data_IF_474394160475
#
_entry.id   IF_474394160475
#
_cell.length_a   1.000
_cell.length_b   1.000
_cell.length_c   1.000
_cell.angle_alpha   90.00
_cell.angle_beta   90.00
_cell.angle_gamma   90.00
#
_symmetry.space_group_name_H-M   'P 1'
#
loop_
_entity.id
_entity.type
_entity.pdbx_description
1 polymer ?
#
# COMPACT_ATOMS: atom_id res chain seq x y z
N UNK A 1 -26.66 55.10 -28.67
CA UNK A 1 -25.66 54.39 -29.43
C UNK A 1 -25.14 53.96 -27.90
N UNK A 2 -25.59 54.43 -26.53
CA UNK A 2 -24.73 54.25 -25.17
C UNK A 2 -25.32 52.92 -24.49
N UNK A 3 -26.79 52.52 -24.83
CA UNK A 3 -27.34 50.87 -24.33
C UNK A 3 -27.10 49.45 -24.36
N UNK A 4 -26.11 49.85 -25.59
CA UNK A 4 -25.64 48.99 -26.63
C UNK A 4 -24.33 48.26 -26.14
N UNK A 5 -23.30 48.95 -25.88
CA UNK A 5 -22.08 48.78 -25.51
C UNK A 5 -22.24 48.25 -23.96
N UNK A 6 -23.18 48.69 -23.11
CA UNK A 6 -22.97 48.09 -21.79
C UNK A 6 -23.45 46.41 -21.91
N UNK A 7 -24.41 46.34 -22.49
CA UNK A 7 -24.71 44.64 -22.54
C UNK A 7 -23.92 43.85 -22.98
N UNK A 8 -22.91 44.45 -24.16
CA UNK A 8 -22.12 43.52 -24.44
C UNK A 8 -20.64 43.09 -23.85
N UNK A 9 -20.44 44.23 -23.12
CA UNK A 9 -19.72 44.01 -22.10
C UNK A 9 -19.49 43.35 -20.50
N UNK A 10 -21.36 43.25 -20.73
CA UNK A 10 -21.35 42.33 -19.25
C UNK A 10 -21.17 41.09 -19.87
N UNK A 11 -21.73 40.96 -21.36
CA UNK A 11 -22.17 38.91 -21.63
C UNK A 11 -20.81 38.40 -22.00
N UNK A 12 -19.52 39.61 -22.55
CA UNK A 12 -18.35 39.25 -22.12
C UNK A 12 -17.65 39.05 -21.07
N UNK A 13 -17.68 39.76 -19.85
CA UNK A 13 -17.32 39.18 -18.79
C UNK A 13 -17.79 37.99 -17.73
N UNK A 14 -19.12 37.60 -18.51
CA UNK A 14 -20.18 36.48 -17.83
C UNK A 14 -18.93 35.12 -18.96
N UNK A 15 -18.67 35.31 -20.31
CA UNK A 15 -18.09 34.48 -20.64
C UNK A 15 -16.61 34.05 -20.40
N UNK A 16 -16.03 35.19 -19.91
CA UNK A 16 -14.94 35.11 -19.72
C UNK A 16 -14.71 34.46 -17.91
N UNK A 17 -15.50 34.96 -17.26
CA UNK A 17 -16.04 34.14 -15.49
C UNK A 17 -16.00 32.43 -15.79
N UNK A 18 -16.61 32.39 -16.99
CA UNK A 18 -17.00 30.88 -17.52
C UNK A 18 -16.26 29.82 -17.98
N UNK A 19 -15.10 30.40 -18.71
CA UNK A 19 -14.00 30.06 -19.17
C UNK A 19 -13.03 29.49 -18.40
N UNK A 20 -12.74 30.00 -17.21
CA UNK A 20 -11.63 30.14 -16.01
C UNK A 20 -12.04 28.54 -15.28
N UNK A 21 -13.26 28.33 -15.28
CA UNK A 21 -13.79 26.88 -14.67
C UNK A 21 -13.28 25.57 -15.11
N UNK A 22 -13.28 25.43 -16.37
CA UNK A 22 -12.88 24.24 -16.86
C UNK A 22 -11.53 23.63 -17.31
N UNK A 23 -10.52 24.44 -16.90
CA UNK A 23 -9.10 23.68 -16.89
C UNK A 23 -8.82 23.42 -15.09
N UNK A 24 -9.05 22.26 -14.52
CA UNK A 24 -8.16 21.64 -13.51
C UNK A 24 -8.77 20.22 -14.13
N UNK A 25 -8.81 20.09 -14.69
CA UNK A 25 -8.59 18.26 -15.11
C UNK A 25 -7.46 17.46 -14.04
N UNK A 26 -8.19 17.23 -13.04
CA UNK A 26 -7.33 16.73 -11.68
C UNK A 26 -6.76 15.18 -12.58
N UNK A 27 -5.64 15.27 -11.47
CA UNK A 27 -4.80 13.58 -12.16
C UNK A 27 -5.89 12.36 -11.56
N UNK A 28 -6.92 12.87 -10.50
CA UNK A 28 -7.68 12.05 -10.04
C UNK A 28 -9.03 11.43 -10.65
N UNK A 29 -8.86 11.80 -11.92
CA UNK A 29 -10.02 10.81 -12.91
C UNK A 29 -9.38 9.26 -13.37
N UNK A 30 -10.04 8.42 -12.82
CA UNK A 30 -9.18 6.77 -13.65
C UNK A 30 -10.64 6.56 -14.58
N UNK A 31 -10.61 5.80 -15.61
CA UNK A 31 -11.50 5.00 -16.04
C UNK A 31 -12.12 4.05 -15.54
N UNK A 32 -13.38 4.82 -14.79
CA UNK A 32 -14.62 3.92 -14.21
C UNK A 32 -14.47 5.37 -12.62
N UNK A 33 -13.91 6.41 -12.32
CA UNK A 33 -14.72 7.57 -11.86
C UNK A 33 -13.66 7.83 -11.23
N UNK A 34 -14.49 9.05 -9.99
CA UNK A 34 -13.55 10.35 -9.20
C UNK A 34 -12.97 9.41 -8.51
N UNK A 35 -11.94 8.83 -7.85
CA UNK A 35 -11.11 8.39 -6.44
C UNK A 35 -11.51 9.56 -5.54
N UNK A 36 -11.99 10.48 -5.61
CA UNK A 36 -12.12 11.69 -4.62
C UNK A 36 -13.22 12.03 -4.48
N UNK A 37 -13.92 12.46 -3.70
CA UNK A 37 -15.06 13.19 -3.98
C UNK A 37 -15.42 14.34 -4.68
N UNK A 38 -16.29 14.50 -5.80
CA UNK A 38 -16.47 15.82 -6.42
C UNK A 38 -16.29 17.11 -5.03
N UNK A 39 -15.76 18.04 -5.33
CA UNK A 39 -15.68 19.59 -4.25
C UNK A 39 -14.58 19.58 -3.36
N UNK A 40 -13.92 18.34 -3.02
CA UNK A 40 -12.36 18.51 -2.37
C UNK A 40 -11.77 19.05 -3.45
N UNK A 41 -11.16 20.58 -2.80
CA UNK A 41 -10.23 21.15 -3.85
C UNK A 41 -8.71 20.50 -3.05
N UNK A 42 -7.78 19.70 -4.89
CA UNK A 42 -7.09 19.16 -4.51
C UNK A 42 -5.56 19.83 -3.79
N UNK A 43 -5.85 21.35 -3.80
CA UNK A 43 -4.60 21.79 -3.06
C UNK A 43 -4.52 21.62 -1.79
N UNK A 44 -5.66 21.49 -1.08
CA UNK A 44 -5.76 21.58 0.56
C UNK A 44 -6.75 20.24 1.25
N UNK A 45 -6.44 19.07 0.55
CA UNK A 45 -6.80 18.01 1.30
C UNK A 45 -5.54 17.36 2.06
N UNK A 46 -5.55 18.43 3.25
CA UNK A 46 -4.39 17.54 4.37
C UNK A 46 -5.25 16.47 4.90
N UNK A 47 -4.85 14.89 4.10
CA UNK A 47 -4.60 14.08 4.63
C UNK A 47 -4.32 14.23 5.97
N UNK A 48 -5.06 13.99 6.82
CA UNK A 48 -4.73 14.08 8.64
C UNK A 48 -4.13 12.40 8.81
N UNK A 49 -3.10 12.31 8.68
CA UNK A 49 -2.36 11.04 8.94
C UNK A 49 -2.39 10.84 10.13
N UNK A 50 -2.79 9.88 11.35
CA UNK A 50 -2.94 10.12 12.88
C UNK A 50 -1.09 9.70 12.79
N UNK A 51 -1.01 10.22 14.21
CA UNK A 51 0.51 9.74 14.58
C UNK A 51 0.33 8.05 14.56
N UNK A 52 1.40 7.63 13.43
CA UNK A 52 2.07 6.19 13.69
C UNK A 52 2.25 5.69 14.68
N UNK A 53 2.13 4.38 15.47
CA UNK A 53 3.11 3.66 16.02
C UNK A 53 3.76 2.80 15.18
N UNK A 54 4.10 2.63 13.87
CA UNK A 54 4.93 2.31 13.40
C UNK A 54 5.52 2.38 12.92
N UNK A 55 7.01 2.15 13.87
CA UNK A 55 8.42 3.17 13.79
C UNK A 55 9.74 1.59 13.22
N UNK A 56 9.97 2.30 12.33
CA UNK A 56 11.73 1.34 11.60
C UNK A 56 12.05 0.91 12.87
N UNK A 57 12.97 -0.42 13.07
CA UNK A 57 13.64 -0.55 13.75
C UNK A 57 13.11 -1.08 15.59
N UNK A 58 11.71 -0.62 15.07
CA UNK A 58 10.82 -1.26 16.82
C UNK A 58 9.89 -1.91 16.78
N UNK A 59 10.04 -2.81 17.67
CA UNK A 59 8.47 -3.65 17.62
C UNK A 59 7.12 -3.18 16.51
N UNK A 60 6.57 -4.14 15.81
CA UNK A 60 5.84 -3.45 15.29
C UNK A 60 4.33 -3.52 15.87
N UNK A 61 3.27 -2.18 15.28
CA UNK A 61 1.95 -2.34 16.33
C UNK A 61 1.69 -3.77 16.12
N UNK A 62 1.13 -4.39 17.26
CA UNK A 62 0.32 -5.52 17.45
C UNK A 62 -1.70 -5.15 16.72
N UNK A 63 -1.45 -6.64 15.86
CA UNK A 63 -2.54 -6.77 15.86
C UNK A 63 -3.18 -7.87 15.89
N UNK A 64 -4.59 -7.69 16.12
CA UNK A 64 -5.70 -8.95 15.96
C UNK A 64 -6.76 -8.66 15.75
N UNK A 65 -7.27 -9.46 14.48
CA UNK A 65 -8.74 -9.35 13.42
C UNK A 65 -9.59 -10.61 13.23
N UNK A 66 -10.02 -10.63 12.41
CA UNK A 66 -11.03 -11.83 11.44
C UNK A 66 -10.37 -11.76 9.93
N UNK A 67 -9.72 -12.48 9.64
CA UNK A 67 -9.30 -12.67 8.21
C UNK A 67 -9.96 -13.72 7.51
N UNK A 68 -10.72 -13.61 6.54
CA UNK A 68 -10.81 -14.67 5.20
C UNK A 68 -9.19 -15.28 4.60
N UNK A 69 -9.49 -16.66 5.21
CA UNK A 69 -8.62 -17.90 5.12
C UNK A 69 -9.25 -18.87 4.45
N UNK A 70 -8.38 -19.26 2.55
CA UNK A 70 -9.10 -20.34 1.96
C UNK A 70 -10.98 -20.67 2.11
N UNK A 71 -11.38 -19.22 2.29
CA UNK A 71 -12.81 -19.15 2.32
C UNK A 71 -13.55 -19.35 3.63
N UNK A 72 -12.86 -19.48 4.59
CA UNK A 72 -13.17 -19.85 6.17
C UNK A 72 -12.55 -18.21 6.92
N UNK A 73 -13.79 -17.93 7.69
CA UNK A 73 -13.28 -16.89 8.57
C UNK A 73 -12.42 -17.37 9.96
N UNK A 74 -11.10 -17.13 10.05
CA UNK A 74 -10.18 -17.25 10.99
C UNK A 74 -9.77 -15.87 11.63
N UNK A 75 -9.46 -16.27 13.38
CA UNK A 75 -8.85 -15.02 13.91
C UNK A 75 -7.33 -14.83 13.63
N UNK A 76 -6.83 -14.21 13.12
CA UNK A 76 -5.77 -14.13 13.05
C UNK A 76 -5.09 -12.88 13.96
N UNK A 77 -3.95 -12.89 14.53
CA UNK A 77 -2.67 -12.24 15.34
C UNK A 77 -1.80 -12.13 14.87
N UNK A 78 -0.94 -10.79 14.95
CA UNK A 78 0.49 -10.83 14.27
C UNK A 78 1.95 -12.01 15.12
N UNK A 79 1.10 -12.35 16.67
CA UNK A 79 1.89 -13.06 16.97
C UNK A 79 2.18 -14.16 16.35
N UNK A 80 1.33 -14.78 15.46
CA UNK A 80 1.16 -16.03 14.69
C UNK A 80 1.77 -16.35 13.35
N UNK A 81 2.76 -14.81 13.35
CA UNK A 81 3.67 -14.95 12.34
C UNK A 81 4.68 -15.06 13.48
N UNK A 82 5.56 -15.38 14.04
CA UNK A 82 6.88 -15.50 14.60
C UNK A 82 7.80 -16.17 14.41
N UNK A 83 8.91 -16.03 14.36
CA UNK A 83 10.19 -17.06 13.61
C UNK A 83 9.96 -16.70 11.95
N UNK A 84 8.65 -16.55 11.35
CA UNK A 84 8.77 -15.93 9.98
C UNK A 84 8.90 -14.27 10.02
N UNK A 85 9.49 -13.73 8.29
CA UNK A 85 9.07 -12.87 7.82
C UNK A 85 7.89 -12.59 7.72
N UNK A 86 7.29 -11.31 8.09
CA UNK A 86 5.97 -10.83 7.35
C UNK A 86 6.02 -9.70 6.53
N UNK A 87 5.45 -9.91 5.47
CA UNK A 87 4.96 -8.78 4.69
C UNK A 87 3.11 -8.87 4.85
N UNK A 88 3.04 -7.64 5.71
CA UNK A 88 1.68 -6.91 6.00
C UNK A 88 1.76 -5.82 4.94
N UNK A 89 0.28 -5.92 4.06
CA UNK A 89 0.29 -4.56 3.27
C UNK A 89 -1.29 -3.82 3.66
N UNK A 90 -1.73 -3.13 3.51
CA UNK A 90 -3.09 -2.59 3.48
C UNK A 90 -3.55 -2.06 1.92
N UNK A 91 -4.86 -1.78 1.83
CA UNK A 91 -5.17 -1.60 0.37
C UNK A 91 -6.63 -0.76 0.84
N UNK A 92 -6.91 -0.29 -0.09
CA UNK A 92 -8.21 1.20 -0.04
C UNK A 92 -9.42 -0.03 0.29
N UNK A 93 -9.94 -0.02 -0.93
CA UNK A 93 -11.59 -1.03 -0.30
C UNK A 93 -11.35 -1.82 -1.59
N UNK A 94 -12.35 -3.31 -1.07
CA UNK A 94 -12.65 -4.25 -2.32
C UNK A 94 -13.65 -4.35 -3.14
N UNK A 95 -13.54 -4.23 -3.90
CA UNK A 95 -14.07 -4.24 -5.48
C UNK A 95 -13.80 -3.12 -6.26
N UNK A 96 -12.53 -2.65 -5.99
CA UNK A 96 -12.13 -1.40 -6.74
C UNK A 96 -11.21 -1.83 -8.27
N UNK A 97 -10.14 -0.89 -8.53
CA UNK A 97 -9.59 -1.11 -9.67
C UNK A 97 -7.76 -1.91 -9.53
N UNK A 98 -7.30 -0.87 -9.03
CA UNK A 98 -6.14 -1.40 -8.25
C UNK A 98 -5.75 -2.83 -7.42
N UNK A 99 -6.47 -2.54 -6.48
CA UNK A 99 -6.39 -3.09 -5.45
C UNK A 99 -6.29 -5.06 -5.72
N UNK A 100 -7.23 -5.23 -6.84
CA UNK A 100 -7.17 -6.49 -7.24
C UNK A 100 -6.15 -7.01 -7.68
N UNK A 101 -5.24 -5.92 -8.70
CA UNK A 101 -4.01 -6.25 -8.70
C UNK A 101 -3.13 -6.61 -8.25
N UNK A 102 -2.80 -6.30 -7.05
CA UNK A 102 -2.26 -6.31 -6.21
C UNK A 102 -2.05 -7.43 -4.98
N UNK A 103 -3.53 -7.39 -4.91
CA UNK A 103 -3.55 -8.65 -4.15
C UNK A 103 -3.41 -10.23 -4.98
N UNK A 104 -4.37 -10.27 -6.26
CA UNK A 104 -3.36 -10.78 -7.49
C UNK A 104 -2.13 -11.70 -7.33
N UNK A 105 -1.17 -10.28 -7.31
CA UNK A 105 -0.15 -10.57 -7.90
C UNK A 105 0.86 -11.37 -6.42
N UNK A 106 0.58 -10.57 -5.05
CA UNK A 106 1.26 -11.66 -4.10
C UNK A 106 0.47 -12.49 -3.75
N UNK A 107 -0.40 -12.84 -4.23
CA UNK A 107 -1.34 -14.43 -3.99
C UNK A 107 -0.47 -15.04 -5.28
N UNK A 108 -0.53 -15.11 -6.33
CA UNK A 108 -0.22 -15.88 -7.21
C UNK A 108 1.38 -16.14 -7.22
N UNK A 109 1.89 -15.40 -6.54
CA UNK A 109 3.41 -15.73 -6.42
C UNK A 109 3.79 -15.86 -4.48
N UNK A 110 2.71 -16.58 -4.07
CA UNK A 110 2.82 -16.93 -2.79
C UNK A 110 4.46 -17.25 -2.17
N UNK A 111 4.07 -18.67 -3.03
CA UNK A 111 5.63 -19.73 -2.84
C UNK A 111 6.65 -19.32 -3.34
N UNK A 112 6.91 -18.11 -3.84
CA UNK A 112 7.98 -17.22 -3.99
C UNK A 112 8.32 -16.92 -2.27
N UNK A 113 7.41 -16.19 -1.90
CA UNK A 113 7.90 -16.01 -0.51
C UNK A 113 7.52 -16.99 0.70
N UNK A 114 7.24 -18.13 0.38
CA UNK A 114 7.19 -19.22 1.44
C UNK A 114 8.42 -19.88 1.61
N UNK A 115 8.73 -20.00 0.37
CA UNK A 115 9.97 -20.58 0.27
C UNK A 115 11.79 -19.57 0.79
N UNK A 116 11.40 -18.43 0.44
CA UNK A 116 12.01 -17.52 2.22
C UNK A 116 11.82 -17.25 3.39
N UNK A 117 10.99 -18.17 3.52
CA UNK A 117 10.11 -18.27 4.94
C UNK A 117 10.18 -17.11 5.58
N UNK A 118 8.70 -16.61 4.48
CA UNK A 118 8.02 -15.40 4.52
C UNK A 118 6.87 -15.40 4.45
N UNK A 119 5.88 -14.90 5.33
CA UNK A 119 3.68 -14.99 4.93
C UNK A 119 3.53 -13.90 4.13
N UNK A 120 2.35 -13.38 3.74
CA UNK A 120 1.84 -12.40 3.44
C UNK A 120 0.06 -12.22 3.55
N UNK A 121 0.28 -11.11 3.94
CA UNK A 121 -1.04 -10.91 4.44
C UNK A 121 -1.63 -9.70 3.66
N UNK A 122 -2.85 -8.88 3.47
CA UNK A 122 -3.45 -7.90 2.77
C UNK A 122 -4.22 -7.93 4.17
N UNK A 123 -4.73 -6.55 4.01
CA UNK A 123 -5.70 -5.53 4.83
C UNK A 123 -6.57 -4.59 4.66
N UNK A 124 -7.49 -4.49 5.14
CA UNK A 124 -8.69 -2.76 4.44
C UNK A 124 -9.57 -2.78 5.04
N UNK A 125 -10.13 -1.67 5.35
CA UNK A 125 -11.46 -1.22 6.17
C UNK A 125 -12.21 -2.36 5.63
N UNK A 126 -12.82 -3.06 5.22
CA UNK A 126 -13.55 -4.22 4.51
C UNK A 126 -14.05 -4.77 5.43
N UNK A 127 -15.49 -5.13 5.51
CA UNK A 127 -15.66 -6.32 6.26
C UNK A 127 -15.06 -7.58 6.25
N UNK A 128 -15.55 -8.69 7.06
CA UNK A 128 -14.55 -10.37 6.38
C UNK A 128 -15.83 -10.50 5.35
N UNK A 129 -17.00 -10.24 5.59
CA UNK A 129 -18.41 -10.45 4.63
C UNK A 129 -18.33 -10.08 3.45
N UNK A 130 -17.73 -8.89 2.95
CA UNK A 130 -17.44 -8.15 1.69
C UNK A 130 -15.97 -9.06 1.25
N UNK A 131 -14.90 -9.27 1.96
CA UNK A 131 -14.05 -9.59 1.25
C UNK A 131 -13.89 -11.96 1.26
N UNK A 132 -15.10 -11.68 1.87
CA UNK A 132 -15.61 -13.49 1.34
C UNK A 132 -16.46 -13.21 -0.26
N UNK A 133 -17.53 -12.25 -0.49
CA UNK A 133 -18.12 -11.78 -0.86
C UNK A 133 -16.97 -11.82 -2.62
N UNK A 134 -16.42 -10.97 -2.31
CA UNK A 134 -14.97 -10.74 -2.97
C UNK A 134 -14.33 -11.99 -3.91
N UNK A 135 -13.59 -12.65 -2.41
CA UNK A 135 -12.90 -14.09 -3.36
C UNK A 135 -14.00 -14.86 -4.36
N UNK A 136 -15.20 -15.27 -3.33
CA UNK A 136 -16.31 -15.51 -4.57
C UNK A 136 -16.59 -15.23 -5.84
N UNK A 137 -16.59 -13.97 -6.16
CA UNK A 137 -16.62 -13.34 -7.22
C UNK A 137 -15.73 -13.61 -8.14
N UNK A 138 -15.92 -14.29 -9.35
CA UNK A 138 -14.88 -15.02 -10.39
C UNK A 138 -14.15 -13.35 -10.96
N UNK A 139 -12.83 -13.95 -11.37
CA UNK A 139 -11.93 -12.40 -11.69
C UNK A 139 -12.49 -12.08 -13.20
N UNK A 140 -12.93 -12.44 -13.80
CA UNK A 140 -13.94 -11.63 -15.17
C UNK A 140 -14.55 -10.87 -14.79
N UNK A 141 -15.56 -11.31 -13.60
CA UNK A 141 -16.47 -10.32 -13.09
C UNK A 141 -15.87 -9.28 -11.83
N UNK A 142 -14.99 -8.82 -11.89
CA UNK A 142 -14.41 -7.62 -11.12
C UNK A 142 -13.76 -8.47 -9.95
N UNK A 143 -14.01 -10.15 -9.13
CA UNK A 143 -13.51 -10.65 -8.15
C UNK A 143 -12.45 -11.17 -7.97
N UNK A 144 -11.53 -11.29 -6.91
CA UNK A 144 -10.34 -11.98 -6.76
C UNK A 144 -10.20 -13.40 -7.00
N UNK A 145 -11.25 -13.86 -7.18
CA UNK A 145 -11.16 -15.53 -7.37
C UNK A 145 -10.96 -16.48 -5.94
N UNK A 146 -10.43 -17.54 -6.55
CA UNK A 146 -9.76 -18.15 -5.56
C UNK A 146 -7.98 -17.74 -5.04
N UNK A 147 -8.05 -17.09 -4.52
CA UNK A 147 -6.71 -16.58 -3.53
C UNK A 147 -6.30 -17.79 -2.80
N UNK A 148 -4.55 -17.13 -2.31
CA UNK A 148 -3.93 -18.38 -1.57
C UNK A 148 -3.24 -17.01 -0.26
N UNK A 149 -3.89 -16.13 0.07
CA UNK A 149 -2.96 -14.88 1.01
C UNK A 149 -4.37 -14.71 1.80
N UNK A 150 -4.37 -14.55 3.10
CA UNK A 150 -5.35 -13.75 4.21
C UNK A 150 -5.88 -12.57 3.69
N UNK A 151 -7.18 -12.47 4.02
CA UNK A 151 -7.69 -10.70 3.57
C UNK A 151 -7.98 -10.48 5.42
N UNK A 152 -7.56 -9.49 6.07
CA UNK A 152 -7.47 -9.13 6.99
C UNK A 152 -8.66 -8.14 7.57
N UNK A 153 -9.91 -8.34 7.98
CA UNK A 153 -10.70 -7.45 8.10
C UNK A 153 -10.16 -6.17 9.36
N UNK A 154 -10.23 -5.02 9.07
CA UNK A 154 -9.66 -3.76 10.00
C UNK A 154 -10.77 -2.58 10.20
N UNK A 155 -11.69 -3.44 10.11
CA UNK A 155 -13.24 -2.85 10.39
C UNK A 155 -13.93 -1.76 10.89
N UNK A 156 -13.11 -1.80 12.66
CA UNK A 156 -12.78 -0.64 13.37
C UNK A 156 -11.61 0.04 13.26
N UNK A 157 -11.22 0.14 12.02
CA UNK A 157 -9.98 1.11 11.95
C UNK A 157 -8.66 0.98 13.08
N UNK A 158 -8.71 0.40 13.59
CA UNK A 158 -7.45 0.19 14.79
C UNK A 158 -6.18 -0.07 14.53
N UNK A 159 -6.34 -1.19 13.48
CA UNK A 159 -4.86 -1.39 12.54
C UNK A 159 -4.64 -0.16 11.74
N UNK A 160 -5.34 -0.15 10.94
CA UNK A 160 -4.39 1.14 9.78
C UNK A 160 -4.47 1.96 10.68
N UNK A 161 -5.20 3.01 11.52
CA UNK A 161 -4.65 3.85 12.34
C UNK A 161 -3.33 3.46 12.99
N UNK A 162 -3.09 2.50 14.01
CA UNK A 162 -1.85 2.58 14.21
C UNK A 162 -0.34 1.97 13.27
N UNK A 163 -0.65 1.95 12.26
CA UNK A 163 0.24 1.74 11.49
C UNK A 163 0.13 2.94 10.44
N UNK A 164 -0.68 4.06 10.59
CA UNK A 164 -0.54 5.05 10.05
C UNK A 164 -1.01 5.40 8.72
N UNK A 165 -1.33 4.32 8.09
CA UNK A 165 -2.18 4.69 6.97
C UNK A 165 -3.80 4.86 6.83
N UNK A 166 -4.71 4.85 7.41
CA UNK A 166 -5.88 5.46 7.73
C UNK A 166 -5.90 6.51 7.27
N UNK A 167 -7.04 7.08 6.22
CA UNK A 167 -7.79 8.28 6.24
C UNK A 167 -8.79 8.95 6.57
N UNK A 168 -8.84 9.73 8.01
CA UNK A 168 -10.01 9.86 8.25
C UNK A 168 -11.33 10.81 7.08
N UNK A 169 -10.98 11.24 6.31
CA UNK A 169 -11.12 12.48 5.27
C UNK A 169 -12.06 11.37 4.40
N UNK A 170 -11.43 10.00 3.78
CA UNK A 170 -11.88 9.47 2.99
C UNK A 170 -12.43 7.68 3.83
N UNK A 171 -12.32 7.85 5.01
CA UNK A 171 -12.69 6.35 5.44
C UNK A 171 -11.81 5.35 4.91
N UNK A 172 -11.02 5.11 4.28
CA UNK A 172 -10.40 4.28 4.02
C UNK A 172 -8.60 4.09 4.21
N UNK A 173 -7.67 3.55 3.64
CA UNK A 173 -6.33 3.42 3.83
C UNK A 173 -5.82 3.28 2.82
N UNK A 174 -4.22 4.34 2.37
CA UNK A 174 -3.36 4.21 1.37
C UNK A 174 -2.56 2.64 1.30
N UNK A 175 -2.20 2.78 0.56
CA UNK A 175 -1.44 1.79 0.22
C UNK A 175 -0.16 1.55 0.82
N UNK A 176 0.02 1.47 1.95
CA UNK A 176 0.82 1.02 2.83
C UNK A 176 1.30 -0.78 3.21
N UNK A 177 2.92 -0.94 3.13
CA UNK A 177 2.97 -2.39 2.95
C UNK A 177 4.34 -1.92 4.21
N UNK A 178 4.70 -3.04 4.70
CA UNK A 178 5.44 -3.31 5.94
C UNK A 178 5.88 -5.16 5.85
N UNK A 179 7.51 -4.41 6.15
CA UNK A 179 8.22 -5.96 6.35
C UNK A 179 8.63 -5.70 7.72
N UNK A 180 8.11 -7.03 8.07
CA UNK A 180 8.58 -6.91 10.17
C UNK A 180 9.21 -8.70 9.75
N UNK A 181 10.47 -8.71 10.47
CA UNK A 181 11.05 -9.87 11.00
C UNK A 181 10.72 -10.96 11.74
N UNK A 182 11.29 -11.55 11.66
CA UNK A 182 10.73 -13.27 12.59
C UNK A 182 10.93 -12.70 14.42
N UNK A 183 11.75 -11.89 14.70
CA UNK A 183 11.33 -11.24 15.83
C UNK A 183 10.27 -10.01 16.17
N UNK A 184 9.65 -10.07 15.23
CA UNK A 184 7.72 -8.61 15.18
C UNK A 184 8.50 -7.42 15.29
N UNK A 185 10.37 -6.82 14.71
CA UNK A 185 10.09 -6.18 14.82
C UNK A 185 10.26 -5.38 12.83
N UNK A 186 9.34 -4.09 12.88
CA UNK A 186 9.38 -3.75 11.85
C UNK A 186 10.71 -2.97 11.12
N UNK A 187 11.03 -3.94 9.95
CA UNK A 187 12.37 -3.19 9.18
C UNK A 187 12.27 -2.36 7.94
N UNK A 188 10.92 -2.26 7.20
CA UNK A 188 10.81 -1.36 6.43
C UNK A 188 8.92 -0.64 5.96
N UNK A 189 8.96 0.18 5.50
CA UNK A 189 7.65 0.73 5.31
C UNK A 189 7.32 1.40 3.54
N UNK A 190 7.02 0.82 2.77
CA UNK A 190 6.69 1.71 1.61
C UNK A 190 5.20 2.20 1.79
N UNK A 191 4.81 3.49 1.40
CA UNK A 191 3.40 4.16 1.31
C UNK A 191 3.48 4.89 -0.07
N UNK A 192 2.64 4.01 -0.67
CA UNK A 192 1.97 4.95 -2.09
C UNK A 192 1.12 5.97 -1.91
N UNK A 193 1.09 6.72 -2.82
CA UNK A 193 -0.94 7.13 -2.73
C UNK A 193 -1.85 5.93 -3.91
N UNK A 194 -3.20 6.27 -4.24
CA UNK A 194 -3.88 5.47 -4.12
C UNK A 194 -4.22 4.85 -5.60
N UNK A 195 -3.44 6.02 -6.50
CA UNK A 195 -3.79 5.43 -8.13
C UNK A 195 -2.12 4.36 -8.37
N UNK A 196 -1.33 4.35 -7.11
CA UNK A 196 -0.22 3.58 -8.07
C UNK A 196 -0.11 1.84 -6.97
N UNK A 197 0.05 1.16 -7.34
CA UNK A 197 -0.39 -0.16 -7.13
C UNK A 197 1.86 -0.46 -7.02
N UNK A 198 1.97 -1.41 -5.74
CA UNK A 198 3.14 -1.59 -5.23
C UNK A 198 3.88 -3.05 -5.77
N UNK A 199 5.36 -2.99 -5.91
CA UNK A 199 5.83 -4.22 -6.76
C UNK A 199 6.21 -5.59 -5.80
N UNK A 200 5.65 -6.45 -6.06
CA UNK A 200 5.67 -7.94 -5.91
C UNK A 200 8.13 -8.08 -5.86
N UNK A 201 8.14 -8.22 -6.79
CA UNK A 201 9.78 -8.13 -7.39
C UNK A 201 10.52 -6.84 -6.29
N UNK A 202 10.41 -6.04 -5.71
CA UNK A 202 10.73 -4.98 -4.91
C UNK A 202 10.68 -5.61 -3.70
N UNK A 203 9.27 -6.02 -3.18
CA UNK A 203 8.94 -6.43 -2.22
C UNK A 203 9.97 -7.70 -1.78
N UNK A 204 9.77 -8.46 -2.88
CA UNK A 204 11.06 -10.02 -2.50
C UNK A 204 12.41 -9.44 -2.27
N UNK A 205 12.65 -8.84 -3.59
CA UNK A 205 14.29 -7.71 -3.30
C UNK A 205 14.52 -7.60 -1.81
N UNK A 206 13.85 -6.98 -1.06
CA UNK A 206 14.00 -6.07 0.37
C UNK A 206 13.92 -6.88 1.28
N UNK A 207 12.66 -7.63 1.36
CA UNK A 207 12.96 -9.35 2.38
C UNK A 207 14.36 -10.21 2.44
N UNK A 208 14.50 -10.51 0.98
CA UNK A 208 16.25 -11.28 0.93
C UNK A 208 17.09 -10.58 1.14
N UNK A 209 17.36 -9.26 0.90
CA UNK A 209 18.48 -8.20 1.41
C UNK A 209 18.20 -8.35 3.11
N UNK A 210 17.25 -8.36 3.49
CA UNK A 210 17.12 -8.00 5.37
C UNK A 210 18.06 -9.76 5.95
N UNK A 211 17.05 -10.62 4.94
CA UNK A 211 17.68 -11.77 5.44
C UNK A 211 18.89 -12.20 5.04
N UNK A 212 19.45 -11.58 4.41
CA UNK A 212 21.08 -11.75 3.86
C UNK A 212 22.33 -11.05 4.88
N UNK A 213 21.50 -9.78 5.29
CA UNK A 213 21.52 -9.04 6.44
C UNK A 213 22.41 -9.36 7.61
N UNK A 214 20.83 -10.18 7.82
CA UNK A 214 20.53 -10.74 9.28
C UNK A 214 21.38 -11.88 9.64
N UNK A 215 21.76 -12.60 8.70
CA UNK A 215 22.65 -13.64 8.34
C UNK A 215 23.93 -13.65 8.52
N UNK A 216 24.48 -12.90 7.43
CA UNK A 216 25.82 -12.77 7.20
C UNK A 216 26.49 -11.12 7.89
N UNK A 217 25.31 -10.13 8.40
CA UNK A 217 26.32 -8.91 8.81
C UNK A 217 26.84 -8.10 7.97
N UNK A 218 26.91 -8.42 6.92
CA UNK A 218 26.99 -7.72 5.91
C UNK A 218 26.02 -6.54 5.04
N UNK A 219 26.16 -5.69 4.71
CA UNK A 219 25.31 -4.76 4.46
C UNK A 219 24.95 -4.65 2.71
N UNK A 220 24.03 -4.46 2.35
CA UNK A 220 22.90 -4.56 0.86
C UNK A 220 23.81 -3.50 0.40
N UNK A 221 24.23 -3.13 -0.97
CA UNK A 221 24.29 -1.94 -1.63
C UNK A 221 22.98 -1.50 -2.33
N UNK A 222 23.35 -0.31 -3.01
CA UNK A 222 21.85 0.33 -3.29
C UNK A 222 21.63 -0.87 -4.72
N UNK A 223 20.12 -1.20 -4.64
CA UNK A 223 19.75 -2.11 -5.89
C UNK A 223 19.77 -3.48 -5.61
N UNK A 224 20.52 -3.81 -4.42
CA UNK A 224 21.30 -5.20 -4.31
C UNK A 224 20.32 -6.39 -4.83
N UNK A 225 20.63 -7.26 -5.49
CA UNK A 225 19.76 -8.54 -4.97
C UNK A 225 20.65 -10.01 -4.99
N UNK A 226 20.37 -10.80 -4.95
CA UNK A 226 20.69 -12.18 -4.09
C UNK A 226 21.49 -12.57 -5.58
N UNK A 227 22.86 -12.70 -4.55
CA UNK A 227 24.13 -13.13 -5.08
C UNK A 227 25.62 -12.38 -6.14
N UNK A 228 24.59 -10.82 -5.69
CA UNK A 228 25.64 -9.40 -5.92
C UNK A 228 26.58 -9.15 -4.56
N UNK A 229 27.90 -8.86 -4.87
CA UNK A 229 28.54 -8.11 -3.69
C UNK A 229 28.09 -7.84 -2.92
N UNK A 230 28.37 -7.37 -1.76
CA UNK A 230 27.82 -7.11 -0.28
C UNK A 230 28.83 -6.17 0.21
N UNK A 231 28.80 -5.32 1.31
CA UNK A 231 29.46 -4.61 1.49
C UNK A 231 29.93 -4.88 3.27
N UNK A 232 31.34 -5.28 3.63
CA UNK A 232 31.58 -5.35 5.17
C UNK A 232 31.44 -3.88 5.13
N UNK A 233 31.03 -3.99 6.93
CA UNK A 233 30.32 -2.26 7.19
C UNK A 233 31.36 -2.47 8.78
N UNK A 234 32.52 -2.14 8.10
CA UNK A 234 33.76 -1.72 8.28
C UNK A 234 34.57 -0.28 7.35
N UNK A 235 35.90 0.52 8.06
CA UNK A 235 36.81 1.30 6.88
C UNK A 235 37.29 0.64 6.45
N UNK A 236 37.88 -0.21 6.63
CA UNK A 236 38.59 -1.25 5.71
C UNK A 236 37.98 -2.01 4.64
N UNK A 237 36.82 -2.79 5.14
CA UNK A 237 36.38 -3.47 4.42
C UNK A 237 35.16 -3.23 3.45
N UNK A 238 34.76 -2.13 3.92
CA UNK A 238 33.94 -0.74 2.85
C UNK A 238 34.36 -0.82 1.52
N UNK A 239 35.93 -0.41 1.39
CA UNK A 239 37.32 -0.25 0.33
C UNK A 239 37.27 -1.42 -0.38
N UNK A 240 37.40 -2.92 -0.23
CA UNK A 240 37.29 -3.77 -1.09
C UNK A 240 36.02 -3.84 -2.12
N UNK A 241 34.65 -3.39 -1.66
CA UNK A 241 33.82 -3.62 -2.90
C UNK A 241 33.38 -1.98 -3.63
N UNK A 242 34.49 -1.20 -3.39
CA UNK A 242 34.89 0.33 -3.95
C UNK A 242 35.99 -0.31 -4.47
N UNK A 243 36.99 -0.60 -4.77
CA UNK A 243 37.97 -1.40 -5.75
C UNK A 243 37.28 -1.94 -6.68
N UNK A 244 36.32 -2.71 -6.90
CA UNK A 244 35.73 -3.26 -7.80
C UNK A 244 34.45 -2.98 -8.83
N UNK A 245 34.43 -1.79 -7.53
CA UNK A 245 33.02 -1.17 -8.33
C UNK A 245 33.16 0.85 -8.65
#
# INVERSE_FOLDING_TARGET
MTRILFTVCLILNIYFSFSSILEEESCHKYGGGSVYPLGVNPGHAEHKLQWTKAVISKPAPAWKSTAVVNGEFVELKLSDFKGKYLVFFFYPLDFTFVCPTEILAFSDRLEEFKKINTEVVACSVDSHFTHLAWINTPRKEGGLGKINIPLLSDLNHSISKDYGVFLEDLGHTLRGLFIIDPKGVLRQITMNDLPVGRSVDETLRLVQAFQYTDQHGEVCPAGWKPGQDTIIPSPVGKKIYFEKH
#
